data_IF_679522981009
#
_entry.id   IF_679522981009
#
_cell.length_a   1.000
_cell.length_b   1.000
_cell.length_c   1.000
_cell.angle_alpha   90.00
_cell.angle_beta   90.00
_cell.angle_gamma   90.00
#
_symmetry.space_group_name_H-M   'P 1'
#
loop_
_entity.id
_entity.type
_entity.pdbx_description
1 polymer ?
2 water ?
#
# COMPACT_ATOMS: atom_id res chain seq x y z
N UNK A 1 -18.92 8.22 20.11
CA UNK A 1 -18.04 9.38 19.81
C UNK A 1 -18.92 10.49 19.30
N UNK A 2 -18.30 11.57 18.82
CA UNK A 2 -19.09 12.60 18.13
C UNK A 2 -19.55 12.16 16.75
N UNK A 3 -19.16 10.97 16.32
CA UNK A 3 -19.39 10.54 14.98
C UNK A 3 -20.51 9.50 14.93
N UNK A 4 -21.10 9.36 13.74
CA UNK A 4 -22.14 8.34 13.52
C UNK A 4 -21.60 6.93 13.48
N UNK A 5 -20.44 6.79 12.80
CA UNK A 5 -19.90 5.45 12.49
C UNK A 5 -18.59 5.33 13.26
N UNK A 6 -18.10 4.11 13.32
CA UNK A 6 -16.69 3.91 13.77
C UNK A 6 -15.69 4.72 13.03
N UNK A 7 -14.59 5.10 13.73
CA UNK A 7 -13.47 5.78 13.10
C UNK A 7 -12.52 4.74 12.53
N UNK A 8 -11.67 5.21 11.64
CA UNK A 8 -10.64 4.34 11.06
C UNK A 8 -9.32 4.89 11.54
N UNK A 9 -8.38 4.00 11.77
CA UNK A 9 -7.11 4.41 12.41
C UNK A 9 -5.90 3.96 11.70
N UNK A 10 -4.90 4.85 11.59
CA UNK A 10 -3.68 4.68 10.89
C UNK A 10 -2.47 4.99 11.77
N UNK A 11 -1.47 4.14 11.67
CA UNK A 11 -0.26 4.38 12.46
C UNK A 11 0.79 5.19 11.74
N UNK A 12 1.40 6.16 12.45
CA UNK A 12 2.52 6.97 11.92
C UNK A 12 3.75 6.71 12.76
N UNK A 13 4.73 6.03 12.18
CA UNK A 13 6.00 5.70 12.83
C UNK A 13 6.96 6.86 12.67
N UNK A 14 7.31 7.50 13.77
CA UNK A 14 7.99 8.81 13.69
C UNK A 14 9.51 8.58 13.87
N UNK A 15 10.24 8.86 12.83
CA UNK A 15 11.71 8.74 12.90
C UNK A 15 12.43 10.02 12.54
N UNK A 16 11.68 11.14 12.58
CA UNK A 16 12.20 12.42 12.22
C UNK A 16 11.78 13.37 13.25
N UNK A 17 12.76 13.83 14.05
CA UNK A 17 12.50 14.68 15.15
C UNK A 17 11.81 16.04 14.74
N UNK A 18 12.36 16.70 13.75
CA UNK A 18 11.83 18.01 13.22
C UNK A 18 10.39 17.83 12.87
N UNK A 19 10.10 16.73 12.14
CA UNK A 19 8.73 16.50 11.63
C UNK A 19 7.74 16.43 12.75
N UNK A 20 7.95 15.53 13.73
CA UNK A 20 6.98 15.37 14.76
C UNK A 20 6.83 16.61 15.68
N UNK A 21 7.97 17.24 16.00
CA UNK A 21 7.95 18.44 16.80
C UNK A 21 7.19 19.52 16.07
N UNK A 22 7.39 19.65 14.77
CA UNK A 22 6.72 20.71 13.97
C UNK A 22 5.23 20.38 13.88
N UNK A 23 4.88 19.11 13.71
CA UNK A 23 3.47 18.74 13.58
C UNK A 23 2.68 19.07 14.84
N UNK A 24 3.27 18.90 16.02
CA UNK A 24 2.64 19.24 17.28
C UNK A 24 2.36 20.77 17.39
N UNK A 25 3.21 21.57 16.77
CA UNK A 25 2.98 23.03 16.63
C UNK A 25 2.07 23.57 15.51
N UNK A 26 2.04 22.92 14.38
CA UNK A 26 1.39 23.43 13.18
C UNK A 26 0.18 22.60 12.83
N UNK A 27 -0.01 21.42 13.41
CA UNK A 27 -1.25 20.63 13.09
C UNK A 27 -1.36 20.29 11.61
N UNK A 28 -0.23 19.91 10.96
CA UNK A 28 -0.24 19.41 9.61
C UNK A 28 0.69 18.19 9.63
N UNK A 29 0.38 17.23 8.77
CA UNK A 29 1.20 16.06 8.55
C UNK A 29 1.35 15.77 7.05
N UNK A 30 2.54 15.35 6.71
CA UNK A 30 2.89 14.93 5.35
C UNK A 30 2.62 13.42 5.27
N UNK A 31 1.75 13.05 4.35
CA UNK A 31 1.31 11.63 4.11
C UNK A 31 2.19 11.02 3.04
N UNK A 32 2.79 9.87 3.37
CA UNK A 32 3.66 9.12 2.41
C UNK A 32 2.88 8.62 1.18
N UNK A 33 3.56 8.60 0.04
CA UNK A 33 2.91 8.09 -1.18
C UNK A 33 2.34 6.66 -1.08
N UNK A 34 3.03 5.75 -0.40
CA UNK A 34 2.57 4.34 -0.28
C UNK A 34 1.20 4.20 0.37
N UNK A 35 0.89 5.13 1.28
CA UNK A 35 -0.26 4.96 2.14
C UNK A 35 -1.35 6.02 1.89
N UNK A 36 -1.06 6.96 0.99
CA UNK A 36 -1.93 8.14 0.77
C UNK A 36 -3.28 7.83 0.18
N UNK A 37 -3.32 6.95 -0.85
CA UNK A 37 -4.58 6.65 -1.43
C UNK A 37 -5.55 5.99 -0.47
N UNK A 38 -5.09 5.02 0.34
CA UNK A 38 -5.93 4.44 1.32
C UNK A 38 -6.46 5.43 2.38
N UNK A 39 -5.58 6.31 2.77
CA UNK A 39 -5.94 7.36 3.78
C UNK A 39 -7.00 8.36 3.20
N UNK A 40 -6.74 8.86 2.00
CA UNK A 40 -7.69 9.69 1.32
C UNK A 40 -9.03 9.00 1.08
N UNK A 41 -8.98 7.75 0.62
CA UNK A 41 -10.22 7.00 0.48
C UNK A 41 -11.01 6.88 1.81
N UNK A 42 -10.29 6.56 2.91
CA UNK A 42 -10.86 6.42 4.21
C UNK A 42 -11.48 7.73 4.70
N UNK A 43 -10.79 8.83 4.51
CA UNK A 43 -11.25 10.18 4.91
C UNK A 43 -12.61 10.58 4.24
N UNK A 44 -12.82 10.10 3.02
CA UNK A 44 -14.07 10.34 2.35
C UNK A 44 -15.19 9.59 2.97
N UNK A 45 -14.92 8.45 3.63
CA UNK A 45 -15.99 7.60 4.17
C UNK A 45 -16.18 7.57 5.68
N UNK A 46 -15.16 8.02 6.45
CA UNK A 46 -15.10 7.90 7.86
C UNK A 46 -14.32 9.00 8.58
N UNK A 47 -14.60 9.16 9.86
CA UNK A 47 -13.66 9.90 10.66
C UNK A 47 -12.36 9.08 10.68
N UNK A 48 -11.22 9.75 10.66
CA UNK A 48 -9.90 9.10 10.55
C UNK A 48 -9.03 9.68 11.63
N UNK A 49 -8.37 8.78 12.39
CA UNK A 49 -7.34 9.18 13.36
C UNK A 49 -5.97 8.72 12.91
N UNK A 50 -4.94 9.53 13.10
CA UNK A 50 -3.54 9.11 13.08
C UNK A 50 -3.06 8.94 14.46
N UNK A 51 -2.42 7.79 14.73
CA UNK A 51 -1.81 7.48 16.01
C UNK A 51 -0.30 7.56 15.78
N UNK A 52 0.40 8.40 16.49
CA UNK A 52 1.79 8.66 16.29
C UNK A 52 2.63 7.98 17.36
N UNK A 53 3.57 7.14 16.88
CA UNK A 53 4.48 6.45 17.84
C UNK A 53 5.88 6.58 17.33
N UNK A 54 6.78 6.61 18.30
CA UNK A 54 8.19 6.65 17.93
C UNK A 54 8.70 5.38 17.26
N UNK A 55 9.47 5.52 16.18
CA UNK A 55 10.00 4.36 15.51
C UNK A 55 10.89 3.58 16.47
N UNK A 56 10.89 2.26 16.29
CA UNK A 56 11.56 1.26 17.14
C UNK A 56 11.04 1.01 18.56
N UNK A 57 11.01 2.14 19.35
CA UNK A 57 10.68 2.11 20.78
C UNK A 57 9.21 1.99 20.92
N UNK A 58 8.48 2.63 20.04
CA UNK A 58 7.05 2.63 20.08
C UNK A 58 6.50 3.38 21.26
N UNK A 59 7.23 4.37 21.77
CA UNK A 59 6.60 5.32 22.68
C UNK A 59 5.45 5.98 21.95
N UNK A 60 4.38 6.22 22.66
CA UNK A 60 3.20 6.93 22.10
C UNK A 60 3.47 8.41 22.16
N UNK A 61 3.33 9.09 21.03
CA UNK A 61 3.53 10.55 20.92
C UNK A 61 2.23 11.33 20.84
N UNK A 62 1.13 10.68 20.52
CA UNK A 62 -0.22 11.31 20.59
C UNK A 62 -1.09 10.74 19.52
N UNK A 63 -2.28 11.30 19.38
CA UNK A 63 -3.18 10.91 18.34
C UNK A 63 -3.98 12.12 17.95
N UNK A 64 -4.37 12.13 16.69
CA UNK A 64 -5.00 13.34 16.11
C UNK A 64 -6.04 12.95 15.12
N UNK A 65 -7.12 13.72 15.07
CA UNK A 65 -8.09 13.54 14.01
C UNK A 65 -7.62 14.16 12.73
N UNK A 66 -7.80 13.52 11.56
CA UNK A 66 -7.49 14.10 10.27
C UNK A 66 -8.69 14.98 9.87
N UNK A 67 -8.42 16.27 9.61
CA UNK A 67 -9.53 17.26 9.40
C UNK A 67 -9.49 17.92 8.04
N UNK A 68 -8.70 17.42 7.09
CA UNK A 68 -8.79 17.79 5.69
C UNK A 68 -8.29 16.66 4.82
N UNK A 69 -8.76 16.57 3.58
CA UNK A 69 -8.25 15.53 2.67
C UNK A 69 -6.83 15.88 2.15
N UNK A 70 -6.12 14.92 1.54
CA UNK A 70 -4.74 15.06 1.05
C UNK A 70 -4.66 16.22 0.08
N UNK A 71 -3.64 17.05 0.25
CA UNK A 71 -3.50 18.24 -0.57
C UNK A 71 -2.07 18.30 -1.03
N UNK A 72 -1.82 18.04 -2.30
CA UNK A 72 -0.48 18.00 -2.91
C UNK A 72 0.26 19.35 -2.88
N UNK A 73 -0.43 20.44 -2.59
CA UNK A 73 0.24 21.75 -2.48
C UNK A 73 0.17 22.39 -1.10
N UNK A 74 -0.42 21.71 -0.10
CA UNK A 74 -0.45 22.19 1.29
C UNK A 74 0.33 21.15 2.13
N UNK A 75 1.63 21.34 2.21
CA UNK A 75 2.59 20.40 2.80
C UNK A 75 3.46 21.14 3.80
N UNK A 76 3.91 20.45 4.84
CA UNK A 76 4.84 21.06 5.74
C UNK A 76 6.24 21.13 5.10
N UNK A 77 7.08 22.00 5.65
CA UNK A 77 8.38 22.29 5.03
C UNK A 77 9.28 21.07 4.96
N UNK A 78 9.12 20.22 5.97
CA UNK A 78 9.96 19.03 6.10
C UNK A 78 9.56 17.89 5.19
N UNK A 79 8.50 18.02 4.38
CA UNK A 79 8.12 16.96 3.43
C UNK A 79 9.20 16.75 2.35
N UNK A 80 9.05 15.71 1.56
CA UNK A 80 10.10 15.30 0.62
C UNK A 80 9.46 14.47 -0.46
N UNK A 81 10.24 13.89 -1.35
CA UNK A 81 9.61 13.29 -2.51
C UNK A 81 8.86 12.00 -2.14
N UNK A 82 9.19 11.44 -0.97
CA UNK A 82 8.41 10.28 -0.42
C UNK A 82 6.94 10.62 -0.15
N UNK A 83 6.61 11.91 0.01
CA UNK A 83 5.24 12.29 0.33
C UNK A 83 4.43 12.71 -0.85
N UNK A 84 3.13 12.39 -0.78
CA UNK A 84 2.12 12.76 -1.76
C UNK A 84 1.47 14.12 -1.51
N UNK A 85 1.33 14.48 -0.25
CA UNK A 85 0.60 15.68 0.10
C UNK A 85 0.48 15.78 1.59
N UNK A 86 -0.16 16.87 2.00
CA UNK A 86 -0.41 17.17 3.39
C UNK A 86 -1.89 17.02 3.78
N UNK A 87 -2.10 16.73 5.06
CA UNK A 87 -3.38 16.78 5.68
C UNK A 87 -3.32 17.61 6.93
N UNK A 88 -4.38 18.36 7.17
CA UNK A 88 -4.50 19.04 8.45
C UNK A 88 -5.00 18.05 9.52
N UNK A 89 -4.58 18.24 10.76
CA UNK A 89 -4.93 17.38 11.87
C UNK A 89 -5.40 18.18 13.05
N UNK A 90 -6.13 17.54 13.94
CA UNK A 90 -6.59 18.14 15.14
C UNK A 90 -6.14 17.23 16.25
N UNK A 91 -5.12 17.69 17.02
CA UNK A 91 -4.58 16.86 18.07
C UNK A 91 -5.57 16.62 19.15
N UNK A 92 -5.72 15.37 19.59
CA UNK A 92 -6.57 15.01 20.70
C UNK A 92 -5.74 14.84 21.95
N UNK A 93 -4.63 14.09 21.85
CA UNK A 93 -3.66 13.91 22.93
C UNK A 93 -2.29 14.04 22.36
N UNK A 94 -1.38 14.71 23.09
CA UNK A 94 0.02 14.82 22.80
C UNK A 94 0.75 14.37 24.09
N UNK A 95 1.80 13.57 23.93
CA UNK A 95 2.41 12.87 25.09
C UNK A 95 3.76 12.28 24.64
N UNK A 96 4.42 11.56 25.56
CA UNK A 96 5.66 10.83 25.21
C UNK A 96 5.70 9.70 26.20
N UNK A 97 4.97 8.65 25.89
CA UNK A 97 4.61 7.62 26.84
C UNK A 97 5.08 6.27 26.39
N UNK A 98 5.88 5.60 27.22
CA UNK A 98 6.19 4.20 26.98
C UNK A 98 5.19 3.37 27.75
N UNK A 99 4.57 2.44 27.04
CA UNK A 99 3.69 1.48 27.60
C UNK A 99 3.98 0.11 27.00
N UNK A 100 4.12 -0.92 27.82
CA UNK A 100 4.40 -2.22 27.26
C UNK A 100 3.25 -2.70 26.37
N UNK A 101 2.01 -2.43 26.76
CA UNK A 101 0.90 -2.83 25.93
C UNK A 101 0.83 -2.09 24.59
N UNK A 102 1.05 -0.78 24.58
CA UNK A 102 1.16 -0.01 23.32
C UNK A 102 2.22 -0.67 22.42
N UNK A 103 3.41 -0.89 23.01
CA UNK A 103 4.48 -1.48 22.21
C UNK A 103 4.12 -2.84 21.68
N UNK A 104 3.42 -3.66 22.47
CA UNK A 104 3.06 -5.02 22.02
C UNK A 104 2.06 -4.93 20.87
N UNK A 105 1.07 -4.01 20.99
CA UNK A 105 0.06 -3.87 19.90
C UNK A 105 0.74 -3.48 18.59
N UNK A 106 1.66 -2.50 18.68
CA UNK A 106 2.38 -2.00 17.47
C UNK A 106 3.30 -3.09 16.90
N UNK A 107 3.86 -3.88 17.81
CA UNK A 107 4.82 -4.96 17.42
C UNK A 107 4.16 -6.09 16.70
N UNK A 108 2.83 -6.24 16.84
CA UNK A 108 2.09 -7.35 16.21
C UNK A 108 1.01 -6.88 15.22
N UNK A 109 1.06 -5.57 14.91
CA UNK A 109 0.04 -4.96 14.06
C UNK A 109 -0.07 -5.48 12.59
N UNK A 110 1.01 -5.94 11.99
CA UNK A 110 0.97 -6.43 10.62
C UNK A 110 1.01 -7.99 10.62
N UNK A 111 -0.16 -8.53 10.84
CA UNK A 111 -0.36 -9.96 10.85
C UNK A 111 0.62 -10.62 11.80
N UNK A 112 0.81 -10.04 12.98
CA UNK A 112 1.66 -10.50 14.02
C UNK A 112 3.12 -10.08 14.00
N UNK A 113 3.48 -9.31 12.98
CA UNK A 113 4.78 -8.70 12.85
C UNK A 113 4.65 -7.17 13.05
N UNK A 114 5.79 -6.49 13.13
CA UNK A 114 5.79 -5.06 13.39
C UNK A 114 5.07 -4.22 12.41
N UNK A 115 4.40 -3.17 12.91
CA UNK A 115 3.68 -2.25 12.09
C UNK A 115 4.46 -1.70 10.92
N UNK A 116 3.80 -1.53 9.81
CA UNK A 116 4.33 -0.80 8.65
C UNK A 116 3.85 0.66 8.74
N UNK A 117 4.75 1.60 8.46
CA UNK A 117 4.41 3.00 8.56
C UNK A 117 3.17 3.27 7.71
N UNK A 118 2.20 4.00 8.26
CA UNK A 118 1.03 4.44 7.51
C UNK A 118 -0.07 3.45 7.37
N UNK A 119 0.13 2.23 7.84
CA UNK A 119 -0.89 1.25 7.70
C UNK A 119 -2.14 1.52 8.48
N UNK A 120 -3.27 1.08 7.93
CA UNK A 120 -4.50 0.99 8.66
C UNK A 120 -4.48 -0.19 9.62
N UNK A 121 -4.88 0.03 10.88
CA UNK A 121 -5.06 -1.01 11.88
C UNK A 121 -6.51 -1.43 12.03
N UNK A 122 -6.71 -2.49 12.77
CA UNK A 122 -8.04 -2.93 13.07
C UNK A 122 -8.72 -2.05 14.11
N UNK A 123 -10.04 -2.08 14.11
CA UNK A 123 -10.79 -1.25 15.05
C UNK A 123 -10.37 -1.53 16.48
N UNK A 124 -10.27 -2.82 16.87
CA UNK A 124 -9.87 -3.16 18.25
C UNK A 124 -8.51 -2.51 18.64
N UNK A 125 -7.58 -2.51 17.69
CA UNK A 125 -6.24 -1.98 17.93
C UNK A 125 -6.29 -0.44 18.11
N UNK A 126 -6.92 0.25 17.18
CA UNK A 126 -6.99 1.70 17.28
C UNK A 126 -7.74 2.18 18.50
N UNK A 127 -8.89 1.57 18.77
CA UNK A 127 -9.63 1.97 19.94
C UNK A 127 -8.89 1.69 21.23
N UNK A 128 -8.20 0.55 21.31
CA UNK A 128 -7.38 0.28 22.51
C UNK A 128 -6.24 1.26 22.64
N UNK A 129 -5.57 1.56 21.55
CA UNK A 129 -4.41 2.46 21.61
C UNK A 129 -4.84 3.86 22.04
N UNK A 130 -5.96 4.36 21.51
CA UNK A 130 -6.43 5.68 21.91
C UNK A 130 -6.82 5.63 23.41
N UNK A 131 -7.38 4.54 23.87
CA UNK A 131 -7.73 4.42 25.29
C UNK A 131 -6.46 4.53 26.14
N UNK A 132 -5.41 3.85 25.70
CA UNK A 132 -4.11 3.85 26.44
C UNK A 132 -3.39 5.18 26.42
N UNK A 133 -3.60 5.98 25.40
CA UNK A 133 -2.97 7.25 25.25
C UNK A 133 -3.81 8.32 25.98
N UNK A 134 -5.13 8.12 26.17
CA UNK A 134 -5.94 9.04 27.06
C UNK A 134 -5.47 9.03 28.53
N UNK B 1 8.77 -26.71 -29.61
CA UNK B 1 9.73 -25.55 -29.71
C UNK B 1 8.95 -24.25 -29.50
N UNK B 2 8.46 -23.58 -30.55
CA UNK B 2 7.47 -22.51 -30.35
C UNK B 2 6.08 -23.01 -29.96
N UNK B 3 5.84 -24.31 -30.00
CA UNK B 3 4.58 -24.82 -29.38
C UNK B 3 4.72 -25.15 -27.85
N UNK B 4 5.93 -25.18 -27.33
CA UNK B 4 6.13 -25.34 -25.87
C UNK B 4 6.29 -23.95 -25.31
N UNK B 5 5.28 -23.44 -24.60
CA UNK B 5 5.28 -22.02 -24.27
C UNK B 5 6.03 -21.85 -22.95
N UNK B 6 6.82 -20.79 -22.85
CA UNK B 6 7.42 -20.35 -21.61
C UNK B 6 6.37 -19.58 -20.78
N UNK B 7 6.34 -19.76 -19.42
CA UNK B 7 5.48 -18.86 -18.57
C UNK B 7 6.34 -17.94 -17.75
N UNK B 8 6.04 -16.66 -17.81
CA UNK B 8 6.76 -15.60 -17.13
C UNK B 8 5.79 -14.77 -16.30
N UNK B 9 6.22 -14.44 -15.09
CA UNK B 9 5.38 -13.87 -14.04
C UNK B 9 5.90 -12.56 -13.52
N UNK B 10 5.08 -11.55 -13.42
CA UNK B 10 5.40 -10.23 -12.91
C UNK B 10 4.46 -9.87 -11.76
N UNK B 11 4.95 -9.22 -10.73
CA UNK B 11 4.09 -8.77 -9.64
C UNK B 11 3.64 -7.33 -9.85
N UNK B 12 2.37 -7.11 -9.56
CA UNK B 12 1.75 -5.76 -9.59
C UNK B 12 1.32 -5.46 -8.15
N UNK B 13 2.00 -4.49 -7.52
CA UNK B 13 1.73 -4.09 -6.15
C UNK B 13 0.72 -2.96 -6.19
N UNK B 14 -0.44 -3.23 -5.60
CA UNK B 14 -1.63 -2.36 -5.74
C UNK B 14 -1.81 -1.47 -4.51
N UNK B 15 -1.65 -0.16 -4.69
CA UNK B 15 -1.87 0.80 -3.55
C UNK B 15 -3.13 1.60 -3.71
N UNK B 16 -3.86 1.42 -4.82
CA UNK B 16 -4.95 2.26 -5.16
C UNK B 16 -6.17 1.36 -5.43
N UNK B 17 -7.11 1.35 -4.49
CA UNK B 17 -8.31 0.56 -4.58
C UNK B 17 -9.06 0.90 -5.85
N UNK B 18 -9.17 2.17 -6.21
CA UNK B 18 -9.90 2.53 -7.41
C UNK B 18 -9.30 1.82 -8.66
N UNK B 19 -7.98 1.75 -8.73
CA UNK B 19 -7.29 1.21 -9.94
C UNK B 19 -7.58 -0.30 -10.04
N UNK B 20 -7.37 -1.04 -8.98
CA UNK B 20 -7.64 -2.48 -9.06
C UNK B 20 -9.13 -2.80 -9.29
N UNK B 21 -10.04 -2.07 -8.63
CA UNK B 21 -11.42 -2.27 -8.90
C UNK B 21 -11.76 -2.02 -10.36
N UNK B 22 -11.15 -0.97 -10.92
CA UNK B 22 -11.42 -0.62 -12.27
C UNK B 22 -10.91 -1.71 -13.19
N UNK B 23 -9.73 -2.22 -12.89
CA UNK B 23 -9.09 -3.28 -13.72
C UNK B 23 -9.87 -4.54 -13.67
N UNK B 24 -10.43 -4.92 -12.52
CA UNK B 24 -11.28 -6.09 -12.40
C UNK B 24 -12.55 -5.97 -13.24
N UNK B 25 -12.99 -4.74 -13.45
CA UNK B 25 -14.16 -4.49 -14.31
C UNK B 25 -13.82 -4.41 -15.79
N UNK B 26 -12.73 -3.75 -16.17
CA UNK B 26 -12.45 -3.42 -17.53
C UNK B 26 -11.32 -4.25 -18.18
N UNK B 27 -10.59 -5.04 -17.37
CA UNK B 27 -9.52 -5.90 -17.94
C UNK B 27 -8.45 -5.15 -18.67
N UNK B 28 -8.03 -4.01 -18.10
CA UNK B 28 -6.83 -3.28 -18.54
C UNK B 28 -5.95 -2.89 -17.35
N UNK B 29 -4.64 -2.93 -17.52
CA UNK B 29 -3.70 -2.52 -16.50
C UNK B 29 -2.63 -1.59 -17.09
N UNK B 30 -2.08 -0.72 -16.27
CA UNK B 30 -1.05 0.21 -16.74
C UNK B 30 0.31 -0.35 -16.39
N UNK B 31 1.27 -0.32 -17.34
CA UNK B 31 2.65 -0.81 -17.14
C UNK B 31 3.61 0.36 -16.88
N UNK B 32 4.48 0.24 -15.88
CA UNK B 32 5.49 1.30 -15.57
C UNK B 32 6.54 1.36 -16.66
N UNK B 33 7.06 2.58 -16.92
CA UNK B 33 8.22 2.74 -17.81
C UNK B 33 9.41 1.91 -17.37
N UNK B 34 9.59 1.85 -16.07
CA UNK B 34 10.61 1.04 -15.36
C UNK B 34 10.64 -0.43 -15.73
N UNK B 35 9.49 -1.01 -15.99
CA UNK B 35 9.44 -2.44 -16.33
C UNK B 35 8.84 -2.76 -17.73
N UNK B 36 8.54 -1.74 -18.52
CA UNK B 36 7.84 -1.96 -19.81
C UNK B 36 8.65 -2.75 -20.84
N UNK B 37 9.98 -2.52 -20.91
CA UNK B 37 10.76 -3.17 -21.88
C UNK B 37 10.81 -4.66 -21.61
N UNK B 38 11.08 -5.02 -20.36
CA UNK B 38 11.19 -6.42 -20.02
C UNK B 38 9.80 -7.16 -20.18
N UNK B 39 8.74 -6.47 -19.76
CA UNK B 39 7.43 -7.06 -19.97
C UNK B 39 7.03 -7.23 -21.45
N UNK B 40 7.30 -6.19 -22.23
CA UNK B 40 7.04 -6.24 -23.67
C UNK B 40 7.87 -7.29 -24.37
N UNK B 41 9.18 -7.42 -24.07
CA UNK B 41 10.00 -8.52 -24.59
C UNK B 41 9.48 -9.91 -24.24
N UNK B 42 9.04 -10.09 -22.97
CA UNK B 42 8.57 -11.36 -22.54
C UNK B 42 7.27 -11.77 -23.28
N UNK B 43 6.43 -10.74 -23.36
CA UNK B 43 5.10 -10.90 -23.94
C UNK B 43 5.21 -11.40 -25.42
N UNK B 44 6.24 -10.94 -26.12
CA UNK B 44 6.32 -11.29 -27.50
C UNK B 44 6.74 -12.73 -27.72
N UNK B 45 7.18 -13.46 -26.69
CA UNK B 45 7.69 -14.78 -26.83
C UNK B 45 7.23 -15.81 -25.78
N UNK B 46 6.31 -15.48 -24.86
CA UNK B 46 5.98 -16.34 -23.74
C UNK B 46 4.60 -15.98 -23.27
N UNK B 47 3.96 -16.90 -22.57
CA UNK B 47 2.72 -16.55 -21.79
C UNK B 47 3.16 -15.72 -20.61
N UNK B 48 2.65 -14.52 -20.48
CA UNK B 48 2.97 -13.62 -19.41
C UNK B 48 1.77 -13.41 -18.50
N UNK B 49 2.01 -13.55 -17.21
CA UNK B 49 1.03 -13.42 -16.17
C UNK B 49 1.42 -12.30 -15.21
N UNK B 50 0.44 -11.46 -14.88
CA UNK B 50 0.48 -10.48 -13.80
C UNK B 50 -0.20 -11.05 -12.57
N UNK B 51 0.48 -10.97 -11.45
CA UNK B 51 -0.04 -11.35 -10.17
C UNK B 51 -0.23 -10.11 -9.34
N UNK B 52 -1.43 -9.90 -8.86
CA UNK B 52 -1.80 -8.63 -8.19
C UNK B 52 -1.88 -8.82 -6.68
N UNK B 53 -1.10 -8.00 -5.99
CA UNK B 53 -1.00 -8.09 -4.54
C UNK B 53 -1.19 -6.72 -3.97
N UNK B 54 -1.94 -6.62 -2.87
CA UNK B 54 -2.12 -5.30 -2.24
C UNK B 54 -0.81 -4.87 -1.60
N UNK B 55 -0.37 -3.66 -1.84
CA UNK B 55 0.93 -3.21 -1.36
C UNK B 55 1.00 -3.23 0.17
N UNK B 56 -0.02 -2.81 0.87
CA UNK B 56 0.09 -2.67 2.31
C UNK B 56 -0.13 -3.88 3.19
N UNK B 57 -0.87 -4.81 2.69
CA UNK B 57 -1.21 -6.00 3.42
C UNK B 57 -0.63 -7.27 2.83
N UNK B 58 -0.20 -7.18 1.59
CA UNK B 58 0.14 -8.35 0.79
C UNK B 58 -1.00 -9.28 0.57
N UNK B 59 -2.25 -8.82 0.66
CA UNK B 59 -3.35 -9.63 0.26
C UNK B 59 -3.26 -9.98 -1.24
N UNK B 60 -3.59 -11.23 -1.58
CA UNK B 60 -3.64 -11.56 -3.05
C UNK B 60 -4.92 -11.07 -3.59
N UNK B 61 -4.88 -10.39 -4.76
CA UNK B 61 -6.03 -9.81 -5.42
C UNK B 61 -6.40 -10.57 -6.67
N UNK B 62 -5.51 -11.43 -7.18
CA UNK B 62 -5.84 -12.23 -8.33
C UNK B 62 -4.64 -12.35 -9.26
N UNK B 63 -4.84 -13.07 -10.36
CA UNK B 63 -3.87 -13.07 -11.41
C UNK B 63 -4.53 -13.11 -12.74
N UNK B 64 -3.80 -12.65 -13.80
CA UNK B 64 -4.37 -12.46 -15.14
C UNK B 64 -3.29 -12.71 -16.14
N UNK B 65 -3.66 -13.21 -17.29
CA UNK B 65 -2.68 -13.23 -18.42
C UNK B 65 -2.70 -11.88 -19.12
N UNK B 66 -1.50 -11.43 -19.50
CA UNK B 66 -1.38 -10.28 -20.42
C UNK B 66 -1.76 -10.73 -21.82
N UNK B 67 -2.70 -9.98 -22.45
CA UNK B 67 -3.24 -10.47 -23.76
C UNK B 67 -3.21 -9.36 -24.82
N UNK B 68 -2.41 -8.37 -24.59
CA UNK B 68 -2.04 -7.44 -25.70
C UNK B 68 -0.66 -7.01 -25.40
N UNK B 69 -0.03 -6.42 -26.42
CA UNK B 69 1.20 -5.70 -26.15
C UNK B 69 0.91 -4.29 -25.61
N UNK B 70 1.95 -3.58 -25.23
CA UNK B 70 1.81 -2.24 -24.68
C UNK B 70 1.19 -1.25 -25.64
N UNK B 71 0.22 -0.49 -25.13
CA UNK B 71 -0.53 0.55 -25.90
C UNK B 71 -0.10 1.80 -25.23
N UNK B 72 0.75 2.57 -25.91
CA UNK B 72 1.37 3.73 -25.30
C UNK B 72 0.63 4.94 -25.76
N UNK B 73 -0.47 4.75 -26.50
CA UNK B 73 -1.28 5.87 -27.14
C UNK B 73 -2.43 6.22 -26.18
N UNK B 74 -3.04 5.18 -25.63
CA UNK B 74 -4.22 5.30 -24.75
C UNK B 74 -3.93 4.52 -23.47
N UNK B 75 -3.93 5.20 -22.31
CA UNK B 75 -3.63 4.57 -20.96
C UNK B 75 -4.88 4.60 -20.05
N UNK B 76 -4.95 3.81 -18.99
CA UNK B 76 -6.12 3.89 -18.11
C UNK B 76 -6.22 5.22 -17.35
N UNK B 77 -7.42 5.61 -16.94
CA UNK B 77 -7.62 6.93 -16.37
C UNK B 77 -6.80 7.20 -15.14
N UNK B 78 -6.44 6.14 -14.40
CA UNK B 78 -5.75 6.25 -13.13
C UNK B 78 -4.24 6.28 -13.25
N UNK B 79 -3.72 6.12 -14.47
CA UNK B 79 -2.35 6.06 -14.70
C UNK B 79 -1.69 7.43 -14.45
N UNK B 80 -0.40 7.46 -14.47
CA UNK B 80 0.35 8.66 -14.10
C UNK B 80 1.63 8.69 -14.91
N UNK B 81 2.51 9.65 -14.60
CA UNK B 81 3.73 9.86 -15.37
C UNK B 81 4.75 8.75 -15.25
N UNK B 82 4.57 7.89 -14.28
CA UNK B 82 5.42 6.71 -14.19
C UNK B 82 5.11 5.60 -15.23
N UNK B 83 3.96 5.67 -15.91
CA UNK B 83 3.49 4.62 -16.82
C UNK B 83 3.77 4.80 -18.29
N UNK B 84 4.15 3.70 -18.96
CA UNK B 84 4.45 3.71 -20.39
C UNK B 84 3.24 3.48 -21.26
N UNK B 85 2.26 2.72 -20.77
CA UNK B 85 1.19 2.29 -21.57
C UNK B 85 0.25 1.36 -20.84
N UNK B 86 -0.82 1.01 -21.50
CA UNK B 86 -1.74 0.02 -20.98
C UNK B 86 -1.56 -1.29 -21.66
N UNK B 87 -1.97 -2.36 -20.98
CA UNK B 87 -2.12 -3.67 -21.56
C UNK B 87 -3.50 -4.21 -21.26
N UNK B 88 -4.08 -4.97 -22.20
CA UNK B 88 -5.23 -5.76 -21.94
C UNK B 88 -4.86 -7.01 -21.21
N UNK B 89 -5.68 -7.41 -20.25
CA UNK B 89 -5.46 -8.61 -19.47
C UNK B 89 -6.69 -9.48 -19.54
N UNK B 90 -6.50 -10.75 -19.18
CA UNK B 90 -7.61 -11.71 -19.06
C UNK B 90 -7.52 -12.34 -17.67
N UNK B 91 -8.45 -11.97 -16.80
CA UNK B 91 -8.44 -12.48 -15.43
C UNK B 91 -8.61 -13.97 -15.42
N UNK B 92 -7.80 -14.64 -14.62
CA UNK B 92 -7.92 -16.11 -14.46
C UNK B 92 -8.56 -16.39 -13.07
N UNK B 93 -8.06 -15.71 -12.06
CA UNK B 93 -8.69 -15.75 -10.72
C UNK B 93 -8.77 -14.41 -10.16
N UNK B 94 -9.86 -14.08 -9.44
CA UNK B 94 -9.93 -12.82 -8.69
C UNK B 94 -10.35 -13.21 -7.27
N UNK B 95 -9.81 -12.43 -6.37
CA UNK B 95 -9.94 -12.73 -4.91
C UNK B 95 -9.49 -11.51 -4.13
N UNK B 96 -9.63 -11.65 -2.80
CA UNK B 96 -9.11 -10.71 -1.88
C UNK B 96 -8.85 -11.46 -0.58
N UNK B 97 -7.71 -12.10 -0.53
CA UNK B 97 -7.37 -13.05 0.52
C UNK B 97 -6.01 -12.80 1.10
N UNK B 98 -5.90 -13.19 2.38
CA UNK B 98 -4.60 -13.15 3.03
C UNK B 98 -4.03 -14.55 3.18
N UNK B 99 -2.88 -14.73 2.49
CA UNK B 99 -2.07 -15.93 2.58
C UNK B 99 -0.69 -15.60 3.15
N UNK B 100 -0.36 -16.29 4.24
CA UNK B 100 0.96 -16.11 4.89
C UNK B 100 2.09 -16.48 3.94
N UNK B 101 1.89 -17.56 3.20
CA UNK B 101 2.95 -18.00 2.26
C UNK B 101 3.13 -17.02 1.11
N UNK B 102 2.05 -16.51 0.54
CA UNK B 102 2.17 -15.47 -0.47
C UNK B 102 2.93 -14.25 0.06
N UNK B 103 2.58 -13.83 1.30
CA UNK B 103 3.26 -12.73 1.94
C UNK B 103 4.76 -13.00 2.08
N UNK B 104 5.10 -14.22 2.46
CA UNK B 104 6.54 -14.55 2.62
C UNK B 104 7.22 -14.51 1.21
N UNK B 105 6.56 -15.04 0.20
CA UNK B 105 7.14 -15.01 -1.18
C UNK B 105 7.32 -13.57 -1.60
N UNK B 106 6.33 -12.69 -1.47
CA UNK B 106 6.47 -11.31 -1.82
C UNK B 106 7.63 -10.58 -1.06
N UNK B 107 7.72 -10.86 0.25
CA UNK B 107 8.70 -10.30 1.18
C UNK B 107 10.09 -10.59 0.80
N UNK B 108 10.29 -11.65 0.01
CA UNK B 108 11.68 -12.07 -0.35
C UNK B 108 11.95 -12.11 -1.83
N UNK B 109 10.99 -11.60 -2.61
CA UNK B 109 11.09 -11.75 -4.08
C UNK B 109 12.31 -11.03 -4.72
N UNK B 110 12.77 -9.96 -4.09
CA UNK B 110 13.88 -9.14 -4.65
C UNK B 110 15.23 -9.51 -4.04
N UNK B 111 15.75 -10.65 -4.50
CA UNK B 111 16.95 -11.30 -3.99
C UNK B 111 17.00 -11.25 -2.46
N UNK B 112 15.88 -11.66 -1.86
CA UNK B 112 15.74 -11.80 -0.43
C UNK B 112 15.04 -10.64 0.26
N UNK B 113 14.84 -9.53 -0.44
CA UNK B 113 14.17 -8.39 0.05
C UNK B 113 12.78 -8.27 -0.61
N UNK B 114 12.05 -7.27 -0.14
CA UNK B 114 10.73 -6.92 -0.56
C UNK B 114 10.61 -6.78 -2.08
N UNK B 115 9.54 -7.32 -2.65
CA UNK B 115 9.21 -7.10 -4.03
C UNK B 115 9.10 -5.63 -4.40
N UNK B 116 9.61 -5.32 -5.58
CA UNK B 116 9.43 -4.02 -6.25
C UNK B 116 8.32 -4.20 -7.26
N UNK B 117 7.46 -3.21 -7.35
CA UNK B 117 6.35 -3.21 -8.24
C UNK B 117 6.84 -3.38 -9.68
N UNK B 118 6.23 -4.35 -10.40
CA UNK B 118 6.49 -4.54 -11.80
C UNK B 118 7.62 -5.51 -12.03
N UNK B 119 8.31 -5.99 -10.98
CA UNK B 119 9.44 -6.91 -11.20
C UNK B 119 8.98 -8.30 -11.67
N UNK B 120 9.85 -8.94 -12.42
CA UNK B 120 9.77 -10.34 -12.77
C UNK B 120 10.22 -11.19 -11.61
N UNK B 121 9.49 -12.28 -11.39
CA UNK B 121 9.84 -13.26 -10.40
C UNK B 121 10.33 -14.52 -11.01
N UNK B 122 10.87 -15.42 -10.21
CA UNK B 122 11.26 -16.70 -10.76
C UNK B 122 10.08 -17.59 -11.05
N UNK B 123 10.23 -18.61 -11.89
CA UNK B 123 9.16 -19.54 -12.20
C UNK B 123 8.55 -20.17 -10.99
N UNK B 124 9.38 -20.68 -10.09
CA UNK B 124 8.81 -21.38 -8.95
C UNK B 124 7.98 -20.40 -8.09
N UNK B 125 8.40 -19.16 -7.97
CA UNK B 125 7.61 -18.11 -7.21
C UNK B 125 6.28 -17.83 -7.85
N UNK B 126 6.32 -17.61 -9.17
CA UNK B 126 5.05 -17.38 -9.88
C UNK B 126 4.09 -18.51 -9.91
N UNK B 127 4.54 -19.72 -10.24
CA UNK B 127 3.73 -20.89 -10.22
C UNK B 127 3.12 -21.18 -8.86
N UNK B 128 3.92 -21.04 -7.81
CA UNK B 128 3.44 -21.29 -6.45
C UNK B 128 2.35 -20.27 -6.09
N UNK B 129 2.60 -19.03 -6.35
CA UNK B 129 1.61 -17.93 -6.06
C UNK B 129 0.31 -18.23 -6.78
N UNK B 130 0.37 -18.60 -8.07
CA UNK B 130 -0.84 -18.93 -8.79
C UNK B 130 -1.53 -20.13 -8.23
N UNK B 131 -0.81 -21.15 -7.84
CA UNK B 131 -1.36 -22.29 -7.11
C UNK B 131 -2.11 -21.95 -5.86
N UNK B 132 -1.59 -21.05 -5.11
CA UNK B 132 -2.22 -20.67 -3.81
C UNK B 132 -3.44 -19.85 -4.00
N UNK B 133 -3.61 -19.25 -5.20
CA UNK B 133 -4.76 -18.36 -5.53
C UNK B 133 -5.91 -19.14 -6.21
N UNK B 134 -5.70 -20.38 -6.65
CA UNK B 134 -6.81 -21.23 -7.15
C UNK B 134 -8.01 -21.31 -6.20
#
# INVERSE_FOLDING_TARGET
>A
SEFELRSRYFIMLCDNETAIAHAKKTSIWAVKKDSSKRISDAYKKASVYFIFVAQQTYNALGYAQVVSDLNSTELPFWSDSSHAGGVRIKWIKTCNLFSAEISEIVSHMDHGSEARDGMEMMYDEGSRLCTLIN
>B
SEFELRSRYFIMLCDNETAIAHAKKTSIWAVKKDSSKRISDAYKKASVYFIFVAQQTYNALGYAQVVSDLNSTELPFWSDSSHAGGVRIKWIKTCNLFSAEISEIVSHMDHGSEARDGMEMMYDEGSRLCTLIN
#
